data_IF_238643992428
#
_entry.id   IF_238643992428
#
_cell.length_a   1.000
_cell.length_b   1.000
_cell.length_c   1.000
_cell.angle_alpha   90.00
_cell.angle_beta   90.00
_cell.angle_gamma   90.00
#
_symmetry.space_group_name_H-M   'P 1'
#
loop_
_entity.id
_entity.type
_entity.pdbx_description
1 polymer ?
#
# COMPACT_ATOMS: atom_id res chain seq x y z
N UNK A 1 -21.64 -10.38 22.81
CA UNK A 1 -20.62 -9.12 22.70
C UNK A 1 -20.31 -9.20 20.94
N UNK A 2 -20.92 -8.32 20.24
CA UNK A 2 -20.74 -7.77 19.39
C UNK A 2 -19.42 -7.08 19.11
N UNK A 3 -18.40 -8.06 18.49
CA UNK A 3 -16.80 -8.03 18.57
C UNK A 3 -17.14 -6.22 17.15
N UNK A 4 -16.70 -4.75 17.06
CA UNK A 4 -16.56 -4.56 16.31
C UNK A 4 -16.04 -4.54 14.59
N UNK A 5 -16.85 -4.96 13.43
CA UNK A 5 -16.13 -5.57 12.85
C UNK A 5 -14.96 -4.37 12.57
N UNK A 6 -13.75 -4.87 11.73
CA UNK A 6 -13.02 -4.48 11.86
C UNK A 6 -13.46 -3.10 10.28
N UNK A 7 -13.71 -2.06 10.23
CA UNK A 7 -14.20 -0.94 9.76
C UNK A 7 -13.56 -0.38 8.27
N UNK A 8 -12.33 -1.13 8.48
CA UNK A 8 -11.38 -0.84 6.99
C UNK A 8 -11.66 -2.25 6.04
N UNK A 9 -12.21 -1.88 4.71
CA UNK A 9 -12.29 -2.66 4.01
C UNK A 9 -10.42 -2.61 3.06
N UNK A 10 -10.08 -3.66 3.55
CA UNK A 10 -8.63 -4.48 3.24
C UNK A 10 -9.05 -5.30 2.01
N UNK A 11 -8.46 -4.41 0.65
CA UNK A 11 -8.29 -5.36 -0.47
C UNK A 11 -7.27 -6.08 -0.54
N UNK A 12 -7.29 -7.34 -0.56
CA UNK A 12 -6.29 -8.35 -1.13
C UNK A 12 -5.40 -7.92 -2.48
N UNK A 13 -4.22 -7.79 -2.48
CA UNK A 13 -3.85 -7.83 -3.91
C UNK A 13 -2.36 -8.91 -4.17
N UNK A 14 -2.45 -9.25 -5.08
CA UNK A 14 -1.23 -10.13 -5.52
C UNK A 14 -0.50 -9.46 -6.15
N UNK A 15 1.01 -9.68 -5.71
CA UNK A 15 2.09 -8.83 -5.87
C UNK A 15 3.27 -10.06 -6.75
N UNK A 16 3.32 -9.90 -7.98
CA UNK A 16 4.76 -10.76 -8.84
C UNK A 16 6.16 -10.20 -8.13
N UNK A 17 6.96 -10.43 -7.49
CA UNK A 17 8.07 -10.20 -7.28
C UNK A 17 9.49 -11.26 -7.43
N UNK A 18 10.22 -10.85 -8.09
CA UNK A 18 11.53 -11.47 -7.95
C UNK A 18 12.03 -12.29 -6.87
N UNK A 19 12.65 -13.39 -7.26
CA UNK A 19 13.27 -13.99 -6.06
C UNK A 19 14.34 -13.63 -5.16
N UNK A 20 14.70 -12.49 -5.71
CA UNK A 20 15.87 -11.43 -4.83
C UNK A 20 14.64 -10.64 -3.76
N UNK A 21 13.95 -10.11 -4.12
CA UNK A 21 12.97 -9.56 -3.51
C UNK A 21 12.08 -9.83 -2.37
N UNK A 22 11.65 -11.23 -2.90
CA UNK A 22 11.20 -12.24 -1.72
C UNK A 22 12.19 -12.36 -0.76
N UNK A 23 13.44 -12.73 -0.98
CA UNK A 23 14.40 -12.99 0.07
C UNK A 23 14.66 -11.66 0.61
N UNK A 24 14.70 -10.67 0.39
CA UNK A 24 14.92 -9.69 1.02
C UNK A 24 13.84 -8.98 1.72
N UNK A 25 12.59 -8.98 1.45
CA UNK A 25 11.51 -8.82 2.37
C UNK A 25 11.21 -9.89 3.46
N UNK A 26 11.73 -11.43 3.24
CA UNK A 26 11.81 -12.28 4.25
C UNK A 26 12.53 -12.17 5.61
N UNK A 27 14.07 -11.40 4.84
CA UNK A 27 15.22 -10.61 5.79
C UNK A 27 14.39 -9.73 6.99
N UNK A 28 14.13 -8.88 5.93
CA UNK A 28 13.34 -7.39 6.80
C UNK A 28 12.18 -8.08 7.93
N UNK A 29 11.38 -8.71 7.56
CA UNK A 29 10.96 -9.83 8.38
C UNK A 29 11.62 -10.59 10.13
N UNK A 30 12.27 -11.05 9.20
CA UNK A 30 13.40 -11.92 10.73
C UNK A 30 13.76 -10.58 11.77
N UNK A 31 14.17 -9.61 11.12
CA UNK A 31 14.42 -8.46 11.52
C UNK A 31 13.45 -7.84 12.89
N UNK A 32 12.57 -8.00 12.41
CA UNK A 32 11.25 -7.71 13.29
C UNK A 32 10.89 -6.42 13.64
N UNK A 33 11.35 -5.63 11.99
CA UNK A 33 11.23 -4.53 12.22
C UNK A 33 9.92 -3.71 11.08
N UNK A 34 9.73 -4.97 10.26
CA UNK A 34 8.73 -4.57 9.40
C UNK A 34 7.21 -5.82 9.47
N UNK A 35 7.21 -5.87 10.23
CA UNK A 35 6.18 -7.33 10.42
C UNK A 35 6.44 -8.30 10.35
N UNK A 36 5.13 -9.48 10.77
CA UNK A 36 5.18 -10.74 10.89
C UNK A 36 5.59 -11.50 9.71
N UNK A 37 5.18 -10.92 8.24
CA UNK A 37 5.36 -11.31 7.37
C UNK A 37 5.57 -10.67 5.83
N UNK A 38 6.33 -11.52 5.07
CA UNK A 38 6.58 -10.84 3.86
C UNK A 38 5.83 -9.93 3.01
N UNK A 39 4.21 -10.01 3.42
CA UNK A 39 3.40 -9.35 3.07
C UNK A 39 3.06 -7.72 3.51
N UNK A 40 3.21 -7.85 4.83
CA UNK A 40 3.77 -6.77 6.12
C UNK A 40 4.31 -5.71 5.48
N UNK A 41 5.67 -6.58 5.23
CA UNK A 41 6.64 -5.80 5.14
C UNK A 41 6.48 -5.03 3.71
N UNK A 42 5.84 -5.44 2.54
CA UNK A 42 6.28 -5.26 1.46
C UNK A 42 4.86 -3.91 1.39
N UNK A 43 3.95 -4.44 2.53
CA UNK A 43 2.68 -3.34 2.47
C UNK A 43 3.81 -1.94 3.00
N UNK A 44 4.28 -2.20 4.37
CA UNK A 44 4.99 -0.90 4.86
C UNK A 44 5.66 -0.43 4.06
N UNK A 45 6.63 -0.98 3.14
CA UNK A 45 7.85 -0.34 2.39
C UNK A 45 7.46 0.06 0.84
N UNK A 46 5.47 -0.41 0.36
CA UNK A 46 4.96 -0.06 -0.50
C UNK A 46 4.24 1.80 -0.23
N UNK A 47 3.92 1.74 1.33
CA UNK A 47 3.10 3.17 1.88
C UNK A 47 4.48 3.89 1.70
N UNK A 48 5.17 3.87 2.66
CA UNK A 48 6.57 4.57 2.53
C UNK A 48 6.99 4.97 1.70
N UNK A 49 6.98 4.38 0.26
CA UNK A 49 7.59 4.68 -0.77
C UNK A 49 6.51 5.76 -1.71
N UNK A 50 5.40 5.28 -1.34
CA UNK A 50 4.19 6.13 -2.15
C UNK A 50 4.25 7.40 -1.57
N UNK A 51 4.19 7.51 0.25
CA UNK A 51 5.04 9.18 0.52
C UNK A 51 5.57 9.81 -0.14
N UNK A 52 6.95 9.10 0.17
CA UNK A 52 8.14 9.80 -0.64
C UNK A 52 7.51 10.30 -2.17
N UNK A 53 7.49 9.39 -2.84
CA UNK A 53 7.02 9.62 -4.42
C UNK A 53 5.87 11.00 -4.36
N UNK A 54 5.25 11.02 -2.92
CA UNK A 54 3.65 12.37 -3.16
C UNK A 54 4.60 13.35 -2.71
N UNK A 55 5.35 12.83 -1.84
CA UNK A 55 6.43 14.34 -1.63
C UNK A 55 7.37 14.68 -2.17
N UNK A 56 7.98 14.02 -3.49
CA UNK A 56 9.04 14.41 -4.52
C UNK A 56 7.76 14.67 -5.65
N UNK A 57 7.32 14.86 -5.64
CA UNK A 57 5.99 15.52 -6.62
C UNK A 57 5.74 14.54 -8.26
N UNK A 58 6.23 13.29 -7.79
CA UNK A 58 6.46 12.81 -8.95
C UNK A 58 4.88 11.61 -9.03
N UNK A 59 4.24 11.79 -8.11
CA UNK A 59 3.16 11.32 -7.58
C UNK A 59 2.02 12.34 -7.05
N UNK A 60 1.37 12.65 -8.06
CA UNK A 60 -0.15 13.92 -7.46
C UNK A 60 -0.78 13.25 -6.33
N UNK A 61 -1.01 14.00 -5.07
CA UNK A 61 -1.93 13.12 -4.32
C UNK A 61 -3.41 13.65 -4.53
N UNK A 62 -3.83 12.23 -4.93
CA UNK A 62 -5.27 12.15 -5.60
C UNK A 62 -5.81 11.72 -4.19
N UNK A 63 -7.06 12.94 -4.21
CA UNK A 63 -8.19 12.53 -3.10
C UNK A 63 -8.68 11.34 -4.29
N UNK A 64 -8.99 10.33 -3.23
CA UNK A 64 -10.18 9.33 -3.39
C UNK A 64 -11.25 9.68 -2.25
N UNK A 65 -12.53 9.43 -3.04
CA UNK A 65 -13.74 9.27 -1.73
C UNK A 65 -13.75 8.01 -1.76
N UNK A 66 -14.06 7.20 -0.53
CA UNK A 66 -14.52 5.67 -0.22
C UNK A 66 -15.96 5.52 -0.74
N UNK A 67 -16.19 5.62 -1.66
CA UNK A 67 -18.30 5.09 -2.15
C UNK A 67 -18.20 3.73 -2.34
N UNK A 68 -19.13 3.06 -1.31
CA UNK A 68 -19.30 1.55 -1.72
C UNK A 68 -18.23 0.46 -1.99
N UNK A 69 -17.08 1.27 -1.08
CA UNK A 69 -15.95 -0.04 -0.98
C UNK A 69 -14.80 -0.03 -2.20
N UNK A 70 -15.26 1.31 -3.23
CA UNK A 70 -14.80 1.40 -4.68
C UNK A 70 -14.14 2.53 -4.07
N UNK A 71 -12.50 2.68 -4.92
CA UNK A 71 -11.94 3.69 -4.54
C UNK A 71 -11.50 4.22 -5.64
N UNK A 72 -12.57 5.59 -5.83
CA UNK A 72 -12.82 6.19 -7.17
C UNK A 72 -11.57 7.37 -7.17
N UNK A 73 -10.84 7.81 -7.21
CA UNK A 73 -10.36 9.07 -7.68
C UNK A 73 -11.41 10.05 -7.99
N UNK A 74 -11.34 11.03 -7.17
CA UNK A 74 -12.60 12.22 -7.10
C UNK A 74 -11.66 13.31 -7.89
N UNK A 75 -10.36 13.09 -8.86
CA UNK A 75 -9.96 14.33 -9.83
C UNK A 75 -9.38 13.22 -10.56
N UNK A 76 -9.57 13.61 -12.07
CA UNK A 76 -9.36 13.54 -13.66
C UNK A 76 -7.87 13.20 -13.57
N UNK A 77 -6.83 12.41 -14.06
CA UNK A 77 -5.14 13.32 -13.86
C UNK A 77 -5.53 14.23 -14.98
N UNK A 78 -4.85 14.98 -14.92
CA UNK A 78 -4.58 16.18 -15.57
C UNK A 78 -3.46 15.79 -16.68
N UNK A 79 -3.76 15.61 -17.59
CA UNK A 79 -2.78 15.59 -18.76
C UNK A 79 -2.05 16.53 -19.14
N UNK A 80 -1.15 16.55 -18.46
CA UNK A 80 0.16 18.07 -18.83
C UNK A 80 0.81 17.12 -19.89
N UNK A 81 0.82 17.96 -21.21
CA UNK A 81 0.82 17.51 -22.58
C UNK A 81 2.79 17.56 -22.45
#
# INVERSE_FOLDING_TARGET
>A
MARPSNSFESVTMTIAVTPQVKMYLEDLTADGMYGCSPSDAARLLLGQAIEQKIKEGVLSRRKFIVQNGEVMPTAAPALNS
#
